data_IF_176964841642
#
_entry.id   IF_176964841642
#
_cell.length_a   1.000
_cell.length_b   1.000
_cell.length_c   1.000
_cell.angle_alpha   90.00
_cell.angle_beta   90.00
_cell.angle_gamma   90.00
#
_symmetry.space_group_name_H-M   'P 1'
#
loop_
_entity.id
_entity.type
_entity.pdbx_description
1 polymer ?
#
# COMPACT_ATOMS: atom_id res chain seq x y z
N UNK A 1 2.38 57.58 -19.45
CA UNK A 1 1.05 56.66 -19.17
C UNK A 1 1.26 55.23 -19.45
N UNK A 2 1.64 54.46 -18.06
CA UNK A 2 1.45 53.16 -17.58
C UNK A 2 2.94 52.35 -18.19
N UNK A 3 3.89 52.16 -17.52
CA UNK A 3 4.68 51.10 -17.66
C UNK A 3 4.41 50.00 -17.38
N UNK A 4 4.18 49.30 -18.27
CA UNK A 4 3.85 47.09 -18.33
C UNK A 4 4.65 46.96 -17.55
N UNK A 5 4.13 46.47 -16.09
CA UNK A 5 4.36 45.34 -15.08
C UNK A 5 4.18 44.14 -15.55
N UNK A 6 5.56 43.03 -16.15
CA UNK A 6 4.79 42.00 -16.23
C UNK A 6 4.72 41.81 -15.33
N UNK A 7 4.20 40.68 -14.11
CA UNK A 7 4.07 40.01 -13.33
C UNK A 7 4.72 39.02 -13.13
N UNK A 8 5.53 38.74 -12.59
CA UNK A 8 6.23 36.98 -12.56
C UNK A 8 5.64 36.14 -11.26
N UNK A 9 4.42 36.48 -11.09
CA UNK A 9 3.61 36.07 -9.86
C UNK A 9 2.76 35.12 -9.55
N UNK A 10 2.92 33.90 -10.40
CA UNK A 10 1.51 32.87 -10.57
C UNK A 10 2.19 31.67 -10.48
N UNK A 11 3.07 31.20 -9.36
CA UNK A 11 3.56 30.10 -8.76
C UNK A 11 1.96 29.40 -7.93
N UNK A 12 0.76 28.89 -8.79
CA UNK A 12 -0.12 28.12 -8.17
C UNK A 12 0.31 26.81 -7.94
N UNK A 13 0.53 26.91 -6.81
CA UNK A 13 1.06 25.52 -5.98
C UNK A 13 -0.06 24.97 -5.04
N UNK A 14 -1.51 24.90 -5.62
CA UNK A 14 -2.47 24.32 -5.41
C UNK A 14 -2.95 23.23 -6.00
N UNK A 15 -2.07 21.89 -6.02
CA UNK A 15 -1.92 20.41 -5.95
C UNK A 15 -2.53 20.05 -4.96
N UNK A 16 -3.66 19.26 -4.55
CA UNK A 16 -4.24 18.23 -3.65
C UNK A 16 -3.51 17.55 -2.95
N UNK A 17 -2.97 17.41 -1.91
CA UNK A 17 -2.08 17.21 -0.93
C UNK A 17 -1.45 15.78 -1.38
N UNK A 18 -0.35 15.41 -1.60
CA UNK A 18 0.48 14.42 -2.27
C UNK A 18 1.15 14.21 -1.03
N UNK A 19 0.40 12.55 -1.25
CA UNK A 19 0.88 11.36 -0.06
C UNK A 19 0.16 10.12 0.22
N UNK A 20 0.56 9.27 0.55
CA UNK A 20 -0.21 8.53 1.41
C UNK A 20 -1.33 9.75 2.96
N UNK A 21 -1.20 10.33 3.19
CA UNK A 21 -1.97 11.29 3.88
C UNK A 21 -3.47 11.03 2.85
N UNK A 22 -3.30 11.25 1.69
CA UNK A 22 -4.78 12.02 0.56
C UNK A 22 -5.37 10.52 0.80
N UNK A 23 -4.48 8.93 1.20
CA UNK A 23 -4.91 7.92 0.77
C UNK A 23 -5.85 7.68 2.30
N UNK A 24 -5.34 7.98 3.26
CA UNK A 24 -5.79 7.70 4.56
C UNK A 24 -6.79 8.96 5.30
N UNK A 25 -7.12 9.70 4.88
CA UNK A 25 -7.88 10.76 5.07
C UNK A 25 -9.25 11.05 3.61
N UNK A 26 -9.08 10.24 2.72
CA UNK A 26 -9.69 9.48 1.76
C UNK A 26 -11.46 9.38 2.48
N UNK A 27 -12.55 10.10 2.13
CA UNK A 27 -13.51 9.19 2.25
C UNK A 27 -14.44 8.69 1.28
N UNK A 28 -13.32 8.77 0.02
CA UNK A 28 -13.76 7.78 -1.31
C UNK A 28 -13.92 6.70 -1.51
N UNK A 29 -15.10 5.64 -1.49
CA UNK A 29 -15.09 4.29 -1.02
C UNK A 29 -14.45 3.55 -2.42
N UNK A 30 -13.75 4.41 -3.67
CA UNK A 30 -13.43 3.50 -4.63
C UNK A 30 -11.74 3.43 -3.95
N UNK A 31 -10.98 4.33 -3.69
CA UNK A 31 -9.96 4.55 -2.41
C UNK A 31 -9.81 3.47 -1.53
N UNK A 32 -10.94 3.66 -0.94
CA UNK A 32 -10.90 2.75 0.27
C UNK A 32 -11.15 1.21 0.26
N UNK A 33 -11.83 0.87 -1.18
CA UNK A 33 -12.20 -0.44 -1.61
C UNK A 33 -10.51 -0.97 -2.19
N UNK A 34 -9.90 -0.13 -3.04
CA UNK A 34 -8.36 -0.54 -3.52
C UNK A 34 -7.66 -0.77 -2.27
N UNK A 35 -7.08 0.06 -1.25
CA UNK A 35 -6.70 -0.86 0.30
C UNK A 35 -7.13 -1.82 0.43
N UNK A 36 -8.13 -2.06 0.86
CA UNK A 36 -8.49 -3.34 1.66
C UNK A 36 -8.39 -4.04 0.22
N UNK A 37 -8.60 -4.44 -0.51
CA UNK A 37 -8.05 -5.66 -1.69
C UNK A 37 -6.56 -5.68 -1.94
N UNK A 38 -5.77 -4.51 -1.60
CA UNK A 38 -4.13 -4.91 -1.55
C UNK A 38 -4.11 -5.58 -0.19
N UNK A 39 -4.54 -5.00 1.16
CA UNK A 39 -4.31 -5.66 2.26
C UNK A 39 -4.59 -6.93 2.87
N UNK A 40 -5.95 -7.15 2.47
CA UNK A 40 -6.43 -8.62 2.02
C UNK A 40 -5.78 -9.48 1.27
N UNK A 41 -5.35 -9.57 -0.43
CA UNK A 41 -4.38 -10.06 -1.02
C UNK A 41 -2.62 -10.24 -0.37
N UNK A 42 -2.14 -9.55 0.81
CA UNK A 42 -1.00 -9.69 1.25
C UNK A 42 -0.82 -10.30 1.92
N UNK A 43 -2.35 -10.50 3.00
CA UNK A 43 -2.49 -11.31 4.00
C UNK A 43 -2.57 -12.74 3.63
N UNK A 44 -3.44 -12.72 2.57
CA UNK A 44 -4.32 -13.76 1.78
C UNK A 44 -2.56 -14.35 1.36
N UNK A 45 -1.58 -13.80 0.47
CA UNK A 45 -0.73 -14.64 0.46
C UNK A 45 0.67 -14.80 1.47
N UNK A 46 1.02 -14.06 2.95
CA UNK A 46 0.87 -14.82 3.70
C UNK A 46 0.71 -15.59 4.08
N UNK A 47 -0.66 -15.70 4.53
CA UNK A 47 -0.95 -16.96 5.17
C UNK A 47 -1.25 -18.41 4.28
N UNK A 48 -1.50 -17.71 2.76
CA UNK A 48 -0.93 -18.90 2.02
C UNK A 48 0.20 -19.77 1.82
N UNK A 49 1.41 -18.75 1.91
CA UNK A 49 2.42 -19.43 2.25
C UNK A 49 3.17 -20.30 3.53
N UNK A 50 2.37 -19.77 4.45
CA UNK A 50 2.67 -20.64 5.92
C UNK A 50 1.95 -21.84 5.89
N UNK A 51 0.56 -21.85 5.15
CA UNK A 51 -0.43 -22.73 5.15
C UNK A 51 0.57 -23.85 3.81
N UNK A 52 1.67 -23.54 2.32
CA UNK A 52 2.18 -24.19 2.14
C UNK A 52 3.17 -24.95 3.33
N UNK A 53 3.54 -24.13 3.65
CA UNK A 53 5.13 -24.44 4.69
C UNK A 53 4.50 -25.87 5.15
N UNK A 54 3.38 -25.19 6.35
CA UNK A 54 3.16 -26.66 6.82
C UNK A 54 2.91 -27.46 6.36
N UNK A 55 1.94 -27.52 5.06
CA UNK A 55 1.82 -29.18 4.37
C UNK A 55 3.00 -29.65 3.90
N UNK A 56 3.78 -28.78 3.28
CA UNK A 56 5.80 -29.45 2.89
C UNK A 56 6.21 -30.26 4.31
N UNK A 57 6.20 -29.71 5.44
CA UNK A 57 6.24 -30.04 6.79
C UNK A 57 5.69 -32.18 6.88
N UNK A 58 4.47 -31.68 6.64
CA UNK A 58 3.25 -32.64 7.21
C UNK A 58 3.85 -34.01 5.41
N UNK A 59 4.49 -33.64 4.36
CA UNK A 59 4.28 -34.98 3.61
C UNK A 59 5.35 -36.10 3.77
N UNK A 60 6.23 -35.47 4.35
CA UNK A 60 7.18 -36.27 4.85
C UNK A 60 7.52 -36.18 6.48
N UNK A 61 7.36 -36.77 7.14
CA UNK A 61 7.34 -37.22 8.38
C UNK A 61 8.83 -37.36 9.03
N UNK A 62 9.30 -36.40 9.59
CA UNK A 62 10.72 -36.01 9.85
C UNK A 62 11.11 -34.59 9.61
N UNK A 63 11.42 -33.86 11.10
CA UNK A 63 11.65 -32.60 10.89
C UNK A 63 12.94 -31.86 10.05
N UNK A 64 12.63 -31.12 9.02
CA UNK A 64 13.64 -30.65 7.96
C UNK A 64 13.97 -29.12 8.21
N UNK A 65 12.79 -28.23 8.01
CA UNK A 65 12.88 -27.04 7.77
C UNK A 65 12.26 -26.01 9.38
N UNK A 66 11.72 -26.26 10.20
CA UNK A 66 11.52 -25.26 11.39
C UNK A 66 11.76 -26.28 12.71
N UNK A 67 12.78 -26.03 12.96
CA UNK A 67 14.01 -26.05 14.63
C UNK A 67 12.71 -24.99 15.31
N UNK A 68 12.46 -25.66 16.51
CA UNK A 68 12.14 -25.05 17.69
C UNK A 68 13.07 -24.78 18.42
N UNK A 69 13.33 -23.54 18.63
CA UNK A 69 14.50 -23.44 19.55
C UNK A 69 14.43 -23.55 20.87
#
# INVERSE_FOLDING_TARGET
MSAVIDDPGHEHAHGPAKGLMRWVLTTNHKDMGTMYLWFSFSMFQLGGSFAMVIRAELFQPGLQIIEPA
#
